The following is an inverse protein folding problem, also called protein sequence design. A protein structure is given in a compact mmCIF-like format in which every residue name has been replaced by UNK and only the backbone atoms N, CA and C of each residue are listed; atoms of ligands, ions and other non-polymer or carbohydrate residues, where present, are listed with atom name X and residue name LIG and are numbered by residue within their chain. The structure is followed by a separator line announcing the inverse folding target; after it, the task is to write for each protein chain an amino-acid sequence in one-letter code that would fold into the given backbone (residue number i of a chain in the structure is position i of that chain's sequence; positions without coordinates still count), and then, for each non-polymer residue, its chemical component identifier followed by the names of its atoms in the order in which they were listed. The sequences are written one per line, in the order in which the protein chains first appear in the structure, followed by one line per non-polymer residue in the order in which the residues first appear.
data_IF_036876702866
#
_entry.id   IF_036876702866
#
_cell.length_a   1.000
_cell.length_b   1.000
_cell.length_c   1.000
_cell.angle_alpha   90.00
_cell.angle_beta   90.00
_cell.angle_gamma   90.00
#
_symmetry.space_group_name_H-M   'P 1'
#
loop_
_entity.id
_entity.type
_entity.pdbx_description
1 polymer ?
#
# COMPACT_ATOMS: atom_id res chain seq x y z
N UNK A 1 26.08 72.39 -19.06
CA UNK A 1 25.70 70.76 -19.35
C UNK A 1 26.34 69.91 -18.48
N UNK A 2 27.14 70.01 -17.37
CA UNK A 2 27.90 69.27 -16.60
C UNK A 2 27.23 68.74 -15.09
N UNK A 3 26.12 69.33 -14.83
CA UNK A 3 25.06 68.80 -13.57
C UNK A 3 24.12 67.93 -13.76
N UNK A 4 23.97 67.91 -15.18
CA UNK A 4 22.98 67.03 -15.28
C UNK A 4 23.50 65.49 -15.44
N UNK A 5 24.24 65.23 -15.88
CA UNK A 5 25.15 63.50 -16.44
C UNK A 5 25.66 63.33 -14.69
N UNK A 6 25.90 64.19 -13.90
CA UNK A 6 26.44 63.61 -12.46
C UNK A 6 25.36 63.16 -11.22
N UNK A 7 24.14 64.10 -11.72
CA UNK A 7 23.19 63.13 -11.45
C UNK A 7 22.29 61.73 -11.53
N UNK A 8 22.83 61.30 -13.21
CA UNK A 8 22.28 60.57 -13.88
C UNK A 8 23.66 59.16 -12.95
N UNK A 9 24.39 59.66 -12.87
CA UNK A 9 25.70 58.43 -12.07
C UNK A 9 25.69 58.53 -10.69
N UNK A 10 24.95 59.39 -10.07
CA UNK A 10 24.81 58.90 -8.68
C UNK A 10 23.33 58.32 -8.46
N UNK A 11 22.28 58.19 -9.07
CA UNK A 11 21.14 57.15 -9.28
C UNK A 11 21.37 55.99 -9.85
N UNK A 12 22.21 55.78 -10.98
CA UNK A 12 22.40 54.31 -11.51
C UNK A 12 23.53 53.46 -10.27
N UNK A 13 24.25 54.26 -9.76
CA UNK A 13 24.98 53.37 -8.65
C UNK A 13 24.30 52.97 -7.55
N UNK A 14 23.23 53.68 -7.29
CA UNK A 14 22.18 53.24 -5.91
C UNK A 14 21.69 52.25 -6.03
N UNK A 15 20.98 52.08 -7.45
CA UNK A 15 20.27 50.96 -7.73
C UNK A 15 20.81 49.61 -8.00
N UNK A 16 22.32 50.07 -8.67
CA UNK A 16 23.31 48.51 -8.78
C UNK A 16 23.83 48.44 -7.06
N UNK A 17 23.79 48.97 -6.16
CA UNK A 17 24.31 48.34 -4.67
C UNK A 17 22.95 47.90 -4.04
N UNK A 18 21.13 48.61 -4.67
CA UNK A 18 20.29 48.13 -3.69
C UNK A 18 20.30 46.53 -4.27
N UNK A 19 20.54 46.34 -5.26
CA UNK A 19 20.01 45.30 -6.28
C UNK A 19 21.05 44.20 -5.74
N UNK A 20 22.41 44.71 -5.57
CA UNK A 20 23.30 43.09 -4.74
C UNK A 20 22.92 42.93 -3.37
N UNK A 21 22.36 43.99 -2.46
CA UNK A 21 21.92 44.01 -1.21
C UNK A 21 20.98 42.87 -1.13
N UNK A 22 19.45 43.44 -2.30
CA UNK A 22 18.60 42.22 -2.49
C UNK A 22 19.06 40.77 -2.77
N UNK A 23 19.98 40.67 -3.63
CA UNK A 23 20.18 39.07 -4.01
C UNK A 23 21.37 38.64 -3.52
N UNK A 24 22.48 38.88 -1.81
CA UNK A 24 22.94 38.75 -0.82
C UNK A 24 21.65 38.21 0.49
N UNK A 25 20.66 38.77 0.35
CA UNK A 25 19.76 38.76 1.06
C UNK A 25 18.88 37.33 0.74
N UNK A 26 18.55 37.32 -0.62
CA UNK A 26 18.31 36.30 -1.03
C UNK A 26 18.43 35.00 -0.98
N UNK A 27 20.36 35.08 -1.51
CA UNK A 27 21.23 33.80 -0.92
C UNK A 27 21.31 33.39 0.46
N UNK A 28 21.20 34.53 0.84
CA UNK A 28 20.80 34.11 2.32
C UNK A 28 19.95 33.34 2.96
N UNK A 29 18.65 33.45 2.41
CA UNK A 29 17.95 33.09 2.87
C UNK A 29 17.55 31.30 1.78
N UNK A 30 17.91 31.59 0.73
CA UNK A 30 18.03 29.97 0.19
C UNK A 30 18.70 29.09 1.14
N UNK A 31 20.04 29.49 1.55
CA UNK A 31 20.75 28.23 2.20
C UNK A 31 20.42 28.21 3.73
N UNK A 32 19.83 29.61 4.55
CA UNK A 32 18.81 28.96 5.26
C UNK A 32 17.54 27.98 5.34
N UNK A 33 17.16 28.24 4.21
CA UNK A 33 15.85 27.31 4.14
C UNK A 33 16.70 25.69 3.19
N UNK A 34 18.17 25.48 2.74
CA UNK A 34 18.52 24.20 2.75
C UNK A 34 19.37 23.74 4.07
N UNK A 35 19.51 24.85 4.73
CA UNK A 35 20.02 23.89 5.87
C UNK A 35 19.01 23.38 6.77
N UNK A 36 17.77 24.30 7.47
CA UNK A 36 16.55 23.92 7.61
C UNK A 36 16.03 22.59 6.89
N UNK A 37 16.12 22.26 5.59
CA UNK A 37 15.43 20.88 5.07
C UNK A 37 16.50 19.81 5.24
N UNK A 38 17.71 19.91 5.33
CA UNK A 38 18.63 19.05 5.88
C UNK A 38 18.37 18.58 7.01
N UNK A 39 18.15 19.25 8.21
CA UNK A 39 18.27 19.17 9.41
C UNK A 39 16.90 17.89 9.82
N UNK A 40 15.59 18.50 8.87
CA UNK A 40 14.84 18.01 9.36
C UNK A 40 14.45 16.08 8.89
N UNK A 41 15.66 15.89 8.00
CA UNK A 41 16.09 14.58 7.06
C UNK A 41 16.92 13.73 8.68
N UNK A 42 17.42 14.16 8.99
CA UNK A 42 18.26 13.59 9.75
C UNK A 42 17.62 12.85 11.47
N UNK A 43 16.42 13.06 11.54
CA UNK A 43 16.02 12.80 12.52
C UNK A 43 15.28 11.83 12.52
N UNK A 44 14.74 10.69 11.39
CA UNK A 44 13.85 9.57 11.84
C UNK A 44 14.36 8.60 12.92
N UNK A 45 13.23 8.64 13.85
CA UNK A 45 13.81 7.90 15.06
C UNK A 45 13.90 6.78 14.40
N UNK A 46 14.92 6.07 14.83
CA UNK A 46 14.98 4.46 14.41
C UNK A 46 13.71 3.37 14.77
N UNK A 47 13.46 3.50 13.77
CA UNK A 47 12.20 2.56 13.91
C UNK A 47 12.38 1.26 14.78
N UNK A 48 12.04 1.37 15.53
CA UNK A 48 12.14 -0.43 16.71
C UNK A 48 11.94 -1.37 15.64
N UNK A 49 12.74 -3.01 16.00
CA UNK A 49 12.66 -4.01 15.03
C UNK A 49 10.69 -4.00 14.66
N UNK A 50 10.39 -3.75 13.57
CA UNK A 50 8.95 -4.30 13.43
C UNK A 50 8.16 -5.67 13.98
N UNK A 51 7.53 -5.39 14.77
CA UNK A 51 7.31 -6.86 15.57
C UNK A 51 6.67 -8.04 14.27
N UNK A 52 7.45 -9.35 14.24
CA UNK A 52 6.92 -10.11 13.69
C UNK A 52 5.44 -10.57 13.80
N UNK A 53 4.92 -10.04 12.76
CA UNK A 53 3.40 -10.12 12.63
C UNK A 53 2.63 -11.22 12.61
N UNK A 54 2.48 -12.51 13.38
CA UNK A 54 1.92 -13.60 13.24
C UNK A 54 0.29 -13.75 12.72
N UNK A 55 -0.58 -13.09 13.06
CA UNK A 55 -1.81 -12.37 12.44
C UNK A 55 -1.98 -11.10 11.56
N UNK A 56 -2.79 -11.24 10.89
CA UNK A 56 -3.41 -9.77 9.79
C UNK A 56 -4.42 -9.19 10.70
N UNK A 57 -4.12 -7.55 10.72
CA UNK A 57 -4.44 -6.49 11.63
C UNK A 57 -6.16 -6.82 11.14
N UNK A 58 -7.20 -5.90 11.66
CA UNK A 58 -8.56 -5.83 10.98
C UNK A 58 -8.02 -4.96 9.90
N UNK A 59 -7.85 -4.27 10.13
CA UNK A 59 -7.29 -3.56 8.57
C UNK A 59 -7.13 -4.13 7.65
N UNK A 60 -6.06 -4.85 7.68
CA UNK A 60 -5.71 -5.95 6.65
C UNK A 60 -6.45 -6.75 6.17
N UNK A 61 -7.31 -7.65 6.65
CA UNK A 61 -8.57 -8.67 6.45
C UNK A 61 -9.09 -7.44 5.86
N UNK A 62 -9.73 -6.60 5.89
CA UNK A 62 -10.42 -5.32 5.13
C UNK A 62 -10.04 -5.45 4.22
N UNK A 63 -8.98 -4.48 3.79
CA UNK A 63 -8.83 -5.19 2.70
C UNK A 63 -8.10 -5.99 1.60
N UNK A 64 -7.79 -6.99 2.34
CA UNK A 64 -7.85 -8.65 1.65
C UNK A 64 -9.06 -8.72 0.86
N UNK A 65 -10.24 -8.21 1.89
CA UNK A 65 -11.60 -9.23 1.32
C UNK A 65 -12.07 -8.09 0.56
N UNK A 66 -12.14 -6.60 0.42
CA UNK A 66 -12.24 -5.63 -0.90
C UNK A 66 -11.04 -5.96 -2.44
N UNK A 67 -9.83 -6.51 -2.22
CA UNK A 67 -9.01 -6.88 -3.05
C UNK A 67 -9.46 -8.29 -3.54
N UNK A 68 -9.67 -9.35 -3.12
CA UNK A 68 -10.82 -10.69 -3.27
C UNK A 68 -12.07 -10.09 -4.31
N UNK A 69 -12.88 -9.19 -3.15
CA UNK A 69 -14.51 -9.32 -4.13
C UNK A 69 -13.67 -8.49 -5.47
N UNK A 70 -12.88 -7.31 -6.11
CA UNK A 70 -12.32 -6.77 -7.13
C UNK A 70 -11.90 -7.65 -7.57
N UNK A 71 -11.01 -8.45 -7.53
CA UNK A 71 -10.50 -9.67 -8.36
C UNK A 71 -11.69 -10.61 -9.16
N UNK A 72 -12.53 -10.96 -7.93
CA UNK A 72 -13.76 -11.92 -8.30
C UNK A 72 -14.62 -11.15 -9.30
N UNK A 73 -14.65 -9.94 -9.42
CA UNK A 73 -15.84 -9.63 -10.14
C UNK A 73 -14.69 -9.17 -11.34
N UNK A 74 -14.11 -8.34 -11.58
CA UNK A 74 -12.86 -7.92 -12.26
C UNK A 74 -12.45 -9.29 -13.69
N UNK A 75 -12.14 -9.94 -12.77
CA UNK A 75 -10.83 -10.73 -13.54
C UNK A 75 -11.50 -12.64 -13.67
N UNK A 76 -12.64 -12.61 -12.97
CA UNK A 76 -13.47 -14.05 -13.05
C UNK A 76 -15.12 -13.73 -13.21
N UNK A 77 -15.82 -12.65 -12.90
CA UNK A 77 -16.91 -12.21 -13.34
C UNK A 77 -18.20 -13.35 -12.42
N UNK A 78 -16.81 -13.30 -11.11
CA UNK A 78 -17.85 -13.57 -10.03
C UNK A 78 -18.53 -12.48 -9.35
N UNK A 79 -19.46 -12.38 -9.55
CA UNK A 79 -20.39 -11.33 -9.07
C UNK A 79 -21.85 -11.91 -8.25
N UNK A 80 -22.04 -11.41 -7.45
CA UNK A 80 -23.34 -11.58 -6.83
C UNK A 80 -23.29 -12.86 -6.16
N UNK A 81 -24.24 -13.63 -6.78
CA UNK A 81 -24.23 -14.97 -6.07
C UNK A 81 -23.08 -15.96 -5.61
N UNK A 82 -22.29 -15.47 -6.76
CA UNK A 82 -20.92 -16.35 -6.68
C UNK A 82 -19.58 -15.74 -5.67
N UNK A 83 -20.11 -14.27 -5.59
CA UNK A 83 -19.20 -13.65 -4.82
C UNK A 83 -19.81 -14.31 -3.22
N UNK A 84 -21.02 -13.94 -3.08
CA UNK A 84 -21.59 -14.30 -1.71
C UNK A 84 -21.64 -15.96 -1.31
N UNK A 85 -20.94 -16.64 -2.18
CA UNK A 85 -20.26 -17.87 -1.64
C UNK A 85 -18.90 -17.84 -1.37
N UNK A 86 -17.82 -17.04 -2.48
CA UNK A 86 -16.96 -17.27 -2.01
C UNK A 86 -16.28 -16.61 -0.65
N UNK A 87 -17.23 -15.31 -0.39
CA UNK A 87 -16.81 -14.52 0.55
C UNK A 87 -17.09 -15.89 1.97
N UNK A 88 -18.47 -16.56 1.92
CA UNK A 88 -18.71 -17.47 2.91
C UNK A 88 -17.31 -18.64 3.00
N UNK A 89 -16.58 -18.94 2.07
CA UNK A 89 -15.27 -19.79 1.99
C UNK A 89 -14.23 -19.52 2.75
N UNK A 90 -14.09 -18.01 2.09
CA UNK A 90 -12.95 -17.49 2.90
C UNK A 90 -13.05 -17.11 4.49
N UNK A 91 -14.14 -16.75 4.65
CA UNK A 91 -14.68 -16.46 6.48
C UNK A 91 -14.59 -17.61 6.79
N UNK A 92 -15.11 -18.99 6.67
CA UNK A 92 -15.13 -20.03 7.27
C UNK A 92 -13.55 -20.81 7.37
N UNK A 93 -12.52 -20.50 6.04
CA UNK A 93 -11.32 -20.70 6.46
C UNK A 93 -10.13 -19.89 6.75
N UNK A 94 -10.36 -18.59 6.81
CA UNK A 94 -8.94 -17.89 7.70
C UNK A 94 -9.77 -16.65 7.97
N UNK A 95 -11.10 -16.06 8.18
CA UNK A 95 -11.37 -14.52 7.61
C UNK A 95 -11.12 -13.83 7.36
N UNK A 96 -10.39 -13.55 5.54
CA UNK A 96 -9.31 -13.24 5.27
C UNK A 96 -7.91 -12.90 5.80
N UNK A 97 -7.40 -13.46 6.47
CA UNK A 97 -6.50 -13.47 7.47
C UNK A 97 -4.97 -13.89 6.55
N UNK A 98 -4.35 -13.39 5.91
CA UNK A 98 -3.23 -13.97 4.94
C UNK A 98 -2.42 -14.65 5.50
N UNK A 99 -1.83 -14.57 7.05
CA UNK A 99 -1.16 -15.00 8.11
C UNK A 99 -1.89 -16.16 8.40
N UNK A 100 -2.91 -16.78 8.73
CA UNK A 100 -3.34 -17.59 9.00
C UNK A 100 -2.91 -19.13 8.79
N UNK A 101 -2.35 -19.36 9.64
CA UNK A 101 -1.51 -21.21 9.52
C UNK A 101 -2.67 -21.63 9.87
N UNK A 102 -2.64 -23.27 9.60
CA UNK A 102 -3.72 -24.40 10.33
C UNK A 102 -3.13 -24.54 11.49
N UNK A 103 -4.05 -24.76 12.31
CA UNK A 103 -3.77 -25.73 13.69
C UNK A 103 -3.71 -26.92 13.80
N UNK A 104 -4.30 -27.78 12.64
CA UNK A 104 -4.11 -28.86 12.84
C UNK A 104 -2.67 -29.39 12.22
N UNK A 105 -1.52 -28.74 12.35
CA UNK A 105 -0.43 -29.00 11.57
C UNK A 105 -0.39 -29.46 10.19
N UNK A 106 -1.54 -29.23 9.20
CA UNK A 106 -1.58 -29.20 7.76
C UNK A 106 -0.72 -27.95 7.26
N UNK A 107 -0.43 -28.03 6.03
CA UNK A 107 0.47 -27.65 5.17
C UNK A 107 -0.26 -25.91 4.74
N UNK A 108 -1.98 -26.36 5.43
CA UNK A 108 -2.71 -24.96 4.60
C UNK A 108 -2.39 -23.97 5.20
N UNK A 109 -2.41 -22.83 4.25
CA UNK A 109 -1.90 -21.40 4.82
C UNK A 109 -2.69 -20.60 4.07
N UNK A 110 -2.65 -19.13 4.78
CA UNK A 110 -3.54 -17.62 3.96
C UNK A 110 -4.51 -18.01 3.91
N UNK A 111 -5.53 -17.01 3.13
CA UNK A 111 -6.43 -16.86 3.16
C UNK A 111 -7.62 -17.85 2.75
N UNK A 112 -7.38 -18.85 1.87
CA UNK A 112 -7.66 -19.97 0.91
C UNK A 112 -7.56 -20.70 1.91
N UNK A 113 -6.51 -21.01 3.00
CA UNK A 113 -6.16 -22.08 3.47
C UNK A 113 -5.50 -23.37 2.60
N UNK A 114 -4.68 -22.92 1.28
CA UNK A 114 -4.48 -23.65 0.26
C UNK A 114 -3.38 -24.69 0.96
N UNK A 115 -3.33 -26.13 0.34
CA UNK A 115 -1.99 -27.03 0.98
C UNK A 115 -1.14 -26.39 0.14
N UNK A 116 0.31 -26.30 0.82
CA UNK A 116 1.09 -25.98 0.15
C UNK A 116 1.43 -24.72 -0.12
N UNK A 117 1.04 -23.36 0.29
CA UNK A 117 1.34 -22.36 -0.32
C UNK A 117 2.12 -21.70 0.67
N UNK A 118 3.04 -21.14 0.15
CA UNK A 118 4.29 -20.39 1.05
C UNK A 118 4.08 -18.61 0.87
N UNK A 119 3.24 -18.47 -0.33
CA UNK A 119 3.50 -17.01 -0.10
C UNK A 119 2.25 -16.01 1.20
N UNK A 120 3.25 -15.25 1.53
CA UNK A 120 2.27 -14.13 2.64
C UNK A 120 1.53 -13.03 1.63
N UNK A 121 1.42 -12.97 0.53
CA UNK A 121 1.43 -11.99 -0.39
C UNK A 121 -0.34 -12.72 -0.86
N UNK A 122 -1.15 -11.63 0.14
CA UNK A 122 -2.65 -11.70 -0.30
C UNK A 122 -3.27 -11.95 -1.36
N UNK A 123 -2.48 -11.23 -2.32
CA UNK A 123 -3.21 -11.38 -3.65
C UNK A 123 -2.46 -12.36 -4.20
N UNK A 124 -1.45 -13.03 -4.51
CA UNK A 124 -1.09 -14.14 -4.84
C UNK A 124 -1.80 -15.17 -4.04
N UNK A 125 -2.22 -15.45 -3.13
CA UNK A 125 -2.87 -16.12 -2.05
C UNK A 125 -4.52 -16.32 -2.65
N UNK A 126 -5.25 -15.30 -2.70
CA UNK A 126 -6.29 -15.34 -3.75
C UNK A 126 -6.55 -15.03 -5.08
N UNK A 127 -5.82 -15.36 -6.16
CA UNK A 127 -5.43 -16.04 -7.34
C UNK A 127 -5.11 -17.25 -7.50
N UNK A 128 -4.46 -18.09 -6.33
CA UNK A 128 -3.85 -19.05 -6.50
C UNK A 128 -5.47 -19.83 -5.95
N UNK A 129 -6.18 -19.67 -4.84
CA UNK A 129 -7.26 -19.68 -4.06
C UNK A 129 -8.17 -19.92 -5.44
N UNK A 130 -8.56 -18.94 -6.34
CA UNK A 130 -9.30 -18.39 -7.34
C UNK A 130 -9.12 -19.27 -8.62
N UNK A 131 -8.07 -19.56 -9.17
CA UNK A 131 -7.32 -20.75 -10.24
C UNK A 131 -8.11 -22.47 -9.41
N UNK A 132 -7.32 -22.49 -8.41
CA UNK A 132 -8.02 -23.89 -7.42
C UNK A 132 -9.37 -24.12 -7.33
N UNK A 133 -10.36 -23.17 -7.38
CA UNK A 133 -12.10 -23.08 -7.40
C UNK A 133 -12.26 -23.43 -8.93
N UNK A 134 -11.95 -22.75 -9.91
CA UNK A 134 -11.95 -22.73 -11.18
C UNK A 134 -11.90 -24.06 -11.82
N UNK A 135 -10.82 -24.82 -11.59
CA UNK A 135 -9.84 -25.97 -11.78
C UNK A 135 -10.69 -26.70 -11.23
N UNK A 136 -11.25 -27.08 -10.50
CA UNK A 136 -11.78 -28.06 -9.00
C UNK A 136 -13.52 -28.45 -9.75
N UNK A 137 -13.76 -26.84 -9.37
CA UNK A 137 -15.26 -26.90 -8.82
C UNK A 137 -16.01 -25.87 -10.13
N UNK A 138 -15.19 -25.26 -10.94
CA UNK A 138 -15.79 -24.10 -11.70
C UNK A 138 -15.95 -23.20 -11.05
N UNK A 139 -17.13 -23.11 -10.21
CA UNK A 139 -17.92 -22.03 -9.76
C UNK A 139 -17.33 -22.02 -8.21
N UNK A 140 -17.78 -20.79 -7.22
CA UNK A 140 -17.83 -20.12 -6.05
C UNK A 140 -18.56 -21.35 -5.44
N UNK A 141 -19.36 -20.96 -6.00
CA UNK A 141 -21.11 -21.73 -5.15
C UNK A 141 -20.72 -23.53 -5.76
N UNK A 142 -20.19 -24.17 -6.26
CA UNK A 142 -20.18 -25.68 -6.88
C UNK A 142 -18.87 -25.95 -5.42
N UNK A 143 -18.04 -24.86 -5.43
CA UNK A 143 -16.93 -25.30 -3.87
C UNK A 143 -17.67 -25.19 -2.91
N UNK A 144 -18.43 -23.96 -2.34
CA UNK A 144 -18.87 -23.65 -1.47
C UNK A 144 -19.90 -24.92 -0.79
N UNK A 145 -20.78 -25.61 -1.62
CA UNK A 145 -21.84 -26.73 -1.26
C UNK A 145 -20.42 -27.93 -1.12
N UNK A 146 -19.60 -28.15 -1.81
CA UNK A 146 -18.72 -29.42 -1.66
C UNK A 146 -18.34 -29.03 0.06
N UNK A 147 -17.46 -27.53 0.15
CA UNK A 147 -17.32 -27.67 1.55
C UNK A 147 -18.12 -27.57 2.72
N UNK A 148 -19.29 -27.10 2.37
CA UNK A 148 -20.51 -27.61 2.86
C UNK A 148 -20.58 -29.03 3.64
N UNK A 149 -20.70 -29.71 2.54
CA UNK A 149 -20.87 -31.66 2.97
C UNK A 149 -19.62 -32.07 3.89
N UNK A 150 -17.99 -31.84 3.67
CA UNK A 150 -16.77 -32.25 3.71
C UNK A 150 -16.01 -31.49 4.72
N UNK A 151 -16.51 -30.22 4.96
CA UNK A 151 -15.43 -29.31 6.01
C UNK A 151 -13.93 -28.79 5.12
N UNK A 152 -14.18 -29.15 3.63
CA UNK A 152 -12.81 -28.40 2.97
C UNK A 152 -13.76 -28.71 1.60
N UNK A 153 -12.62 -27.88 0.67
CA UNK A 153 -12.56 -27.41 -0.62
C UNK A 153 -11.13 -28.01 -1.68
#
# INVERSE_FOLDING_TARGET
MGRTIRKEQTAVKGTEKNRLKFRLIFLALLVTALTLFSINRLGTPFKSPIPIQTKATMEQKKANKALAKRIAWVGYGWKDKEWACLDKIFVKEAKYDHLAKNKSGSSAFGVGQILKETSADPMFQILHTYKYIQHRYKTPCSAKRWHSLHNWY
#
